data_IF_349357214759
#
_entry.id   IF_349357214759
#
_cell.length_a   1.000
_cell.length_b   1.000
_cell.length_c   1.000
_cell.angle_alpha   90.00
_cell.angle_beta   90.00
_cell.angle_gamma   90.00
#
_symmetry.space_group_name_H-M   'P 1'
#
loop_
_entity.id
_entity.type
_entity.pdbx_description
1 polymer ?
#
# COMPACT_ATOMS: atom_id res chain seq x y z
N UNK A 1 18.25 3.41 20.21
CA UNK A 1 16.99 2.50 19.90
C UNK A 1 17.42 1.21 19.94
N UNK A 2 16.08 -0.02 19.94
CA UNK A 2 16.75 -1.37 19.83
C UNK A 2 15.03 -1.33 19.37
N UNK A 3 15.32 -1.97 18.28
CA UNK A 3 13.97 -2.40 17.41
C UNK A 3 14.41 -4.16 17.16
N UNK A 4 13.40 -5.06 17.81
CA UNK A 4 13.12 -6.36 17.54
C UNK A 4 11.52 -7.04 16.88
N UNK A 5 11.93 -7.99 16.56
CA UNK A 5 10.90 -9.04 16.12
C UNK A 5 10.79 -10.30 16.44
N UNK A 6 11.12 -10.85 17.46
CA UNK A 6 11.50 -11.85 17.87
C UNK A 6 10.11 -12.34 18.56
N UNK A 7 10.04 -13.65 18.55
CA UNK A 7 8.75 -14.64 19.74
C UNK A 7 9.00 -13.45 21.10
N UNK A 8 7.60 -13.18 21.29
CA UNK A 8 7.66 -12.78 22.53
C UNK A 8 8.37 -14.18 24.16
N UNK A 9 9.07 -12.70 24.72
CA UNK A 9 9.87 -13.36 25.59
C UNK A 9 11.09 -13.78 25.33
N UNK A 10 11.42 -14.14 24.06
CA UNK A 10 12.38 -14.34 23.48
C UNK A 10 14.14 -13.23 24.50
N UNK A 11 14.01 -12.22 23.86
CA UNK A 11 14.99 -11.36 24.15
C UNK A 11 14.92 -10.63 25.80
N UNK A 12 14.06 -11.35 26.77
CA UNK A 12 14.14 -11.37 27.87
C UNK A 12 15.08 -12.74 28.23
N UNK A 13 14.92 -13.66 27.60
CA UNK A 13 15.77 -14.74 27.82
C UNK A 13 17.00 -14.70 28.08
N UNK A 14 17.59 -14.03 27.11
CA UNK A 14 18.92 -13.02 26.66
C UNK A 14 18.80 -11.96 27.87
N UNK A 15 18.26 -11.71 28.20
CA UNK A 15 18.59 -10.36 29.04
C UNK A 15 18.66 -9.01 28.76
N UNK A 16 18.18 -9.34 27.88
CA UNK A 16 17.93 -8.11 26.23
C UNK A 16 16.22 -7.32 26.08
N UNK A 17 15.33 -7.75 27.08
CA UNK A 17 14.12 -7.30 27.32
C UNK A 17 14.02 -6.09 28.10
N UNK A 18 13.21 -5.35 27.60
CA UNK A 18 12.44 -4.09 28.09
C UNK A 18 13.31 -3.55 29.42
N UNK A 19 12.75 -4.19 30.41
CA UNK A 19 12.91 -4.04 31.92
C UNK A 19 15.20 -4.01 32.21
N UNK A 20 15.46 -4.89 31.89
CA UNK A 20 16.76 -5.31 31.40
C UNK A 20 17.96 -4.10 31.38
N UNK A 21 17.31 -3.54 30.01
CA UNK A 21 17.72 -2.64 29.53
C UNK A 21 17.55 -1.07 29.48
N UNK A 22 16.15 -0.72 30.54
CA UNK A 22 16.05 0.48 30.27
C UNK A 22 17.00 0.62 31.96
N UNK A 23 16.98 -0.02 32.80
CA UNK A 23 17.76 -0.10 33.89
C UNK A 23 19.31 0.18 33.51
N UNK A 24 19.71 -0.31 32.21
CA UNK A 24 21.33 0.20 31.73
C UNK A 24 21.05 1.63 30.70
N UNK A 25 20.13 1.72 30.29
CA UNK A 25 19.96 2.79 29.87
C UNK A 25 18.46 3.39 29.50
N UNK A 26 18.05 4.67 30.91
CA UNK A 26 16.63 5.29 31.07
C UNK A 26 16.09 5.96 29.61
N UNK A 27 17.02 6.13 28.61
CA UNK A 27 16.76 6.73 27.54
C UNK A 27 16.27 6.28 26.69
N UNK A 28 16.56 4.83 26.90
CA UNK A 28 16.44 3.54 25.58
C UNK A 28 14.39 3.54 24.94
N UNK A 29 14.73 4.04 23.47
CA UNK A 29 13.80 3.37 22.63
C UNK A 29 13.23 2.02 22.31
N UNK A 30 12.42 1.38 23.15
CA UNK A 30 12.61 -0.02 22.54
C UNK A 30 11.54 -0.41 22.01
N UNK A 31 11.41 -0.78 20.30
CA UNK A 31 9.98 -1.28 19.98
C UNK A 31 10.17 -2.54 19.23
N UNK A 32 9.39 -3.28 19.83
CA UNK A 32 8.86 -4.77 19.75
C UNK A 32 7.76 -4.78 18.60
N UNK A 33 7.95 -4.93 17.51
CA UNK A 33 7.10 -5.75 16.27
C UNK A 33 7.10 -7.36 16.67
N UNK A 34 5.55 -7.41 17.11
CA UNK A 34 5.13 -9.09 17.70
C UNK A 34 3.85 -9.56 16.29
N UNK A 35 3.80 -10.60 16.68
CA UNK A 35 2.57 -11.16 15.80
C UNK A 35 1.08 -10.61 15.79
N UNK A 36 0.52 -10.67 16.91
CA UNK A 36 -0.56 -10.19 17.54
C UNK A 36 -1.02 -9.66 18.40
N UNK A 37 0.46 -9.60 18.97
CA UNK A 37 0.12 -8.46 20.02
C UNK A 37 -0.33 -8.93 21.14
N UNK A 38 -0.96 -8.10 22.77
CA UNK A 38 -1.20 -8.29 23.99
C UNK A 38 -2.96 -8.91 23.80
N UNK A 39 -3.13 -10.58 24.14
CA UNK A 39 -4.45 -10.89 24.26
C UNK A 39 -3.96 -13.14 24.08
N UNK A 40 -5.07 -13.42 23.53
CA UNK A 40 -5.36 -14.71 24.14
C UNK A 40 -3.93 -15.28 22.85
N UNK A 41 -4.21 -14.85 21.22
CA UNK A 41 -3.14 -15.20 20.39
C UNK A 41 -1.57 -14.27 20.69
N UNK A 42 -1.22 -13.74 21.77
CA UNK A 42 -0.01 -12.88 22.19
C UNK A 42 1.25 -14.03 21.55
N UNK A 43 1.07 -15.59 21.51
CA UNK A 43 2.33 -16.23 21.67
C UNK A 43 2.42 -16.78 20.02
N UNK A 44 1.58 -16.61 19.29
CA UNK A 44 1.03 -17.07 18.12
C UNK A 44 2.39 -16.54 16.83
N UNK A 45 2.77 -17.07 16.12
CA UNK A 45 3.38 -16.87 15.41
C UNK A 45 2.76 -16.07 14.08
N UNK A 46 2.98 -14.25 13.62
CA UNK A 46 2.06 -14.13 12.90
C UNK A 46 3.35 -13.80 11.53
N UNK A 47 2.96 -14.10 10.73
CA UNK A 47 3.41 -13.99 9.29
C UNK A 47 2.24 -13.33 8.73
N UNK A 48 3.04 -12.37 6.98
CA UNK A 48 2.07 -11.34 6.60
C UNK A 48 1.08 -11.99 5.46
N UNK A 49 0.86 -13.43 5.11
CA UNK A 49 -0.07 -13.92 4.60
C UNK A 49 -0.87 -14.50 5.38
N UNK A 50 -0.35 -15.01 6.66
CA UNK A 50 -1.59 -15.57 7.86
C UNK A 50 -2.53 -14.33 8.97
N UNK A 51 -1.72 -13.32 8.32
CA UNK A 51 -2.49 -11.85 9.02
C UNK A 51 -3.50 -11.57 8.08
N UNK A 52 -3.26 -10.91 6.73
CA UNK A 52 -3.71 -10.88 5.65
C UNK A 52 -5.48 -11.70 5.97
N UNK A 53 -5.17 -12.96 5.97
CA UNK A 53 -5.78 -14.14 6.06
C UNK A 53 -6.98 -13.42 6.66
N UNK A 54 -6.48 -13.85 8.22
CA UNK A 54 -7.08 -13.74 9.37
C UNK A 54 -7.58 -12.59 9.90
N UNK A 55 -7.30 -11.45 9.44
CA UNK A 55 -7.01 -10.12 9.39
C UNK A 55 -8.71 -9.25 8.49
N UNK A 56 -8.91 -9.80 7.98
CA UNK A 56 -9.87 -9.77 6.60
C UNK A 56 -9.89 -9.34 5.31
N UNK A 57 -8.52 -8.75 5.32
CA UNK A 57 -8.30 -7.98 4.40
C UNK A 57 -8.29 -8.60 2.97
N UNK A 58 -8.03 -10.61 3.03
CA UNK A 58 -8.17 -11.11 1.64
C UNK A 58 -9.54 -11.61 1.55
N UNK A 59 -10.61 -10.93 2.87
CA UNK A 59 -12.05 -11.42 2.40
C UNK A 59 -12.56 -10.19 1.84
N UNK A 60 -11.88 -9.05 1.66
CA UNK A 60 -12.51 -7.88 0.60
C UNK A 60 -11.81 -8.02 -0.34
N UNK A 61 -10.76 -8.49 -0.70
CA UNK A 61 -9.79 -8.34 -1.39
C UNK A 61 -9.84 -9.39 -2.59
N UNK A 62 -10.06 -8.89 -3.94
CA UNK A 62 -10.75 -10.19 -4.82
C UNK A 62 -11.78 -9.66 -5.58
N UNK A 63 -11.86 -10.54 -7.24
CA UNK A 63 -13.53 -10.82 -7.63
C UNK A 63 -14.11 -11.09 -6.59
N UNK A 64 -15.55 -10.81 -6.79
CA UNK A 64 -16.79 -11.25 -6.22
C UNK A 64 -16.80 -12.97 -5.84
N UNK A 65 -17.03 -13.36 -7.42
CA UNK A 65 -17.22 -14.78 -7.45
C UNK A 65 -15.82 -15.79 -7.33
N UNK A 66 -14.97 -14.83 -7.12
CA UNK A 66 -12.90 -15.42 -7.09
C UNK A 66 -12.97 -15.99 -5.90
N UNK A 67 -11.73 -16.61 -5.47
CA UNK A 67 -10.77 -16.68 -4.19
C UNK A 67 -11.06 -15.66 -3.48
N UNK A 68 -10.82 -15.47 -1.94
CA UNK A 68 -10.07 -14.22 -1.38
C UNK A 68 -8.85 -14.27 -1.99
N UNK A 69 -8.28 -12.72 -2.13
CA UNK A 69 -6.98 -12.65 -2.81
C UNK A 69 -5.94 -11.67 -1.75
N UNK A 70 -4.74 -12.72 -1.06
CA UNK A 70 -3.56 -11.61 -0.73
C UNK A 70 -3.43 -10.30 -1.53
N UNK A 71 -2.91 -9.17 -0.93
CA UNK A 71 -2.10 -8.46 -1.72
C UNK A 71 -0.71 -8.72 -2.14
N UNK A 72 -0.62 -8.39 -3.64
CA UNK A 72 0.67 -8.77 -4.10
C UNK A 72 2.01 -9.03 -3.48
N UNK A 73 2.18 -7.91 -2.28
CA UNK A 73 3.24 -7.62 -1.35
C UNK A 73 3.15 -8.05 -0.31
N UNK A 74 3.78 -8.15 0.75
CA UNK A 74 3.93 -8.42 2.03
C UNK A 74 3.25 -7.25 2.48
N UNK A 75 2.26 -7.18 2.71
CA UNK A 75 1.15 -5.20 2.73
C UNK A 75 1.25 -5.29 4.47
N UNK A 76 0.90 -6.40 4.90
CA UNK A 76 0.98 -6.45 6.48
C UNK A 76 2.56 -6.09 7.46
N UNK A 77 3.32 -6.58 6.65
CA UNK A 77 4.33 -6.35 7.03
C UNK A 77 4.92 -4.68 6.46
N UNK A 78 4.37 -4.27 6.11
CA UNK A 78 5.24 -2.38 5.29
C UNK A 78 4.46 -2.10 5.96
N UNK A 79 3.21 -2.33 6.52
CA UNK A 79 2.10 -1.08 7.19
C UNK A 79 2.97 -1.16 8.53
N UNK A 80 2.85 -2.60 9.15
CA UNK A 80 3.53 -2.57 10.33
C UNK A 80 4.90 -1.99 10.54
N UNK A 81 6.11 -2.26 8.91
CA UNK A 81 7.39 -1.59 9.39
C UNK A 81 7.26 -0.10 9.76
N UNK A 82 6.16 0.80 8.70
CA UNK A 82 6.03 2.09 8.89
C UNK A 82 5.38 2.51 10.06
N UNK A 83 4.17 2.24 10.90
CA UNK A 83 4.00 2.32 12.12
C UNK A 83 5.12 2.17 12.68
N UNK A 84 6.10 1.23 12.90
CA UNK A 84 6.94 0.81 13.90
C UNK A 84 7.92 2.22 13.94
N UNK A 85 8.21 2.43 12.36
CA UNK A 85 9.04 3.59 12.34
C UNK A 85 8.42 4.99 12.95
N UNK A 86 7.28 5.51 12.57
CA UNK A 86 6.87 6.29 13.23
C UNK A 86 6.61 6.51 14.48
N UNK A 87 5.94 5.16 15.10
CA UNK A 87 6.04 5.45 16.45
C UNK A 87 7.39 5.83 17.45
N UNK A 88 8.77 5.08 16.62
CA UNK A 88 9.71 5.37 17.02
C UNK A 88 10.40 6.61 17.22
N UNK A 89 10.31 7.09 15.77
CA UNK A 89 10.74 8.48 15.72
C UNK A 89 10.18 9.64 16.34
N UNK A 90 8.42 9.30 16.65
CA UNK A 90 8.10 9.74 18.09
C UNK A 90 8.33 9.97 19.50
N UNK A 91 8.72 8.65 19.99
CA UNK A 91 9.50 8.38 20.95
C UNK A 91 10.88 8.83 20.86
N UNK A 92 11.07 9.13 20.32
CA UNK A 92 12.93 9.88 20.20
C UNK A 92 12.66 11.25 20.01
N UNK A 93 11.66 12.08 19.50
CA UNK A 93 11.05 13.49 19.44
C UNK A 93 10.77 13.49 21.04
N UNK A 94 9.56 12.77 21.68
CA UNK A 94 9.75 13.05 23.35
C UNK A 94 11.19 12.86 23.91
N UNK A 95 12.17 12.06 23.66
CA UNK A 95 13.20 11.69 24.75
C UNK A 95 14.00 12.96 24.40
N UNK A 96 13.97 13.28 23.39
CA UNK A 96 14.37 14.80 23.09
C UNK A 96 14.19 15.73 24.06
N UNK A 97 12.87 16.18 24.63
CA UNK A 97 12.22 17.22 25.50
C UNK A 97 12.37 16.27 27.17
N UNK A 98 12.21 14.98 27.38
CA UNK A 98 12.22 14.30 28.64
C UNK A 98 12.89 14.06 29.43
N UNK A 99 14.08 13.20 28.25
CA UNK A 99 15.42 12.39 28.79
C UNK A 99 14.88 11.14 28.45
N UNK A 100 13.92 10.64 28.90
CA UNK A 100 13.31 9.44 28.84
C UNK A 100 12.66 8.73 27.84
N UNK A 101 13.20 7.37 28.13
CA UNK A 101 13.33 6.29 26.91
C UNK A 101 11.33 6.08 26.90
N UNK A 102 10.89 5.17 25.53
CA UNK A 102 9.69 4.11 25.70
C UNK A 102 9.94 3.03 25.01
N UNK A 103 8.70 2.50 25.47
CA UNK A 103 9.05 0.74 24.88
C UNK A 103 7.55 1.51 24.13
N UNK A 104 7.44 0.30 23.06
CA UNK A 104 6.85 0.16 22.07
C UNK A 104 6.42 -0.57 21.72
N UNK A 105 5.29 -1.02 21.38
CA UNK A 105 5.12 -2.55 20.77
C UNK A 105 4.25 -2.44 19.74
N UNK A 106 4.33 -2.93 17.97
CA UNK A 106 3.68 -2.57 17.33
C UNK A 106 3.11 -4.29 16.70
N UNK A 107 1.82 -4.89 17.00
CA UNK A 107 1.50 -5.88 16.78
C UNK A 107 0.99 -5.54 14.97
N UNK A 108 1.53 -6.51 13.96
CA UNK A 108 1.65 -6.80 13.10
C UNK A 108 0.05 -6.85 12.70
N UNK A 109 -0.98 -7.97 13.31
CA UNK A 109 -1.99 -8.14 13.24
C UNK A 109 -3.11 -6.72 13.42
N UNK A 110 -2.71 -5.68 14.31
CA UNK A 110 -3.54 -4.77 14.36
C UNK A 110 -2.73 -4.05 13.71
N UNK A 111 -1.84 -3.57 13.06
CA UNK A 111 -1.66 -2.74 12.15
C UNK A 111 -2.16 -3.08 10.69
N UNK A 112 -2.89 -4.59 10.83
CA UNK A 112 -3.17 -4.73 9.45
C UNK A 112 -4.93 -4.48 9.40
N UNK A 113 -5.55 -4.86 10.75
CA UNK A 113 -6.33 -4.59 10.64
C UNK A 113 -7.06 -2.69 10.86
N UNK A 114 -5.98 -2.10 11.02
CA UNK A 114 -6.25 -0.35 10.95
C UNK A 114 -6.22 -0.52 9.31
N UNK A 115 -5.52 -1.19 8.52
CA UNK A 115 -5.47 -0.93 7.23
C UNK A 115 -6.87 -1.14 5.96
N UNK A 116 -7.88 -2.11 6.92
CA UNK A 116 -9.23 -2.50 6.58
C UNK A 116 -10.43 -1.20 6.09
N UNK A 117 -9.61 -0.01 6.78
CA UNK A 117 -9.86 1.45 6.26
C UNK A 117 -11.48 1.83 6.72
N UNK A 118 -11.84 2.40 5.65
CA UNK A 118 -13.37 2.29 5.31
C UNK A 118 -14.20 1.69 5.47
N UNK A 119 -13.70 -0.01 5.05
CA UNK A 119 -14.40 -0.99 4.86
C UNK A 119 -14.20 -1.61 6.13
N UNK A 120 -13.94 -1.69 7.07
CA UNK A 120 -13.91 -1.83 8.36
C UNK A 120 -15.13 -1.33 9.28
N UNK A 121 -14.71 -0.03 9.11
CA UNK A 121 -16.21 1.23 9.37
C UNK A 121 -17.73 0.80 8.84
N UNK A 122 -17.72 0.58 7.80
CA UNK A 122 -19.14 0.15 7.07
C UNK A 122 -19.12 -1.11 7.68
N UNK A 123 -18.83 -2.26 7.78
CA UNK A 123 -19.17 -3.11 9.04
C UNK A 123 -19.68 -3.54 10.28
N UNK A 124 -18.72 -2.29 10.83
CA UNK A 124 -19.14 -1.73 12.00
C UNK A 124 -20.18 -1.07 12.37
N UNK A 125 -20.50 -0.43 11.57
CA UNK A 125 -21.75 0.08 11.20
C UNK A 125 -22.89 -0.52 10.70
N UNK A 126 -22.89 -1.17 10.02
CA UNK A 126 -24.27 -1.61 9.35
C UNK A 126 -24.56 -3.48 10.23
N UNK A 127 -22.94 -3.69 10.34
CA UNK A 127 -23.20 -4.87 10.75
C UNK A 127 -23.05 -5.54 9.97
N UNK A 128 -23.21 -5.77 8.65
CA UNK A 128 -23.36 -6.55 6.99
C UNK A 128 -22.09 -6.76 6.87
N UNK A 129 -21.70 -8.02 6.16
CA UNK A 129 -20.50 -8.37 5.18
C UNK A 129 -20.34 -7.42 4.65
N UNK A 130 -19.25 -7.10 4.26
CA UNK A 130 -18.79 -5.98 3.12
C UNK A 130 -18.60 -6.72 1.50
N UNK A 131 -18.13 -8.09 1.66
CA UNK A 131 -17.48 -8.62 0.61
C UNK A 131 -16.74 -7.90 -0.65
N UNK A 132 -16.20 -8.90 -1.77
CA UNK A 132 -15.52 -8.83 -2.10
C UNK A 132 -15.88 -7.78 -3.80
N UNK A 133 -15.46 -6.92 -4.31
CA UNK A 133 -16.27 -5.92 -5.14
C UNK A 133 -15.08 -5.50 -6.55
N UNK A 134 -14.08 -6.97 -7.15
CA UNK A 134 -12.86 -6.79 -7.31
C UNK A 134 -12.77 -5.77 -7.44
N UNK A 135 -12.70 -4.34 -8.65
CA UNK A 135 -11.61 -3.07 -8.98
C UNK A 135 -13.18 -1.99 -8.54
N UNK A 136 -14.23 -2.54 -8.66
CA UNK A 136 -15.64 -1.81 -8.22
C UNK A 136 -15.51 -0.68 -6.85
N UNK A 137 -15.60 0.56 -7.05
CA UNK A 137 -15.86 1.41 -6.08
C UNK A 137 -17.28 1.00 -6.02
N UNK A 138 -17.70 1.04 -4.23
CA UNK A 138 -19.32 0.28 -3.76
C UNK A 138 -19.85 1.72 -4.08
N UNK A 139 -19.48 2.64 -4.43
CA UNK A 139 -20.50 3.90 -3.88
C UNK A 139 -20.09 4.84 -5.25
N UNK A 140 -19.44 4.68 -5.94
CA UNK A 140 -19.47 5.78 -6.85
C UNK A 140 -19.09 4.97 -8.57
N UNK A 141 -19.56 4.88 -9.44
CA UNK A 141 -20.00 4.75 -10.99
C UNK A 141 -19.70 5.89 -12.21
N UNK A 142 -19.14 5.61 -13.18
CA UNK A 142 -18.19 4.41 -13.29
C UNK A 142 -16.72 4.29 -12.40
N UNK A 143 -16.12 3.56 -12.06
CA UNK A 143 -15.22 4.05 -11.09
C UNK A 143 -14.67 2.16 -10.70
N UNK A 144 -13.96 1.77 -11.58
CA UNK A 144 -13.25 0.31 -11.89
C UNK A 144 -12.73 0.39 -13.18
N UNK A 145 -12.26 -0.95 -13.65
CA UNK A 145 -11.24 -1.47 -14.62
C UNK A 145 -12.15 -1.34 -15.91
N UNK A 146 -11.97 -1.54 -16.74
CA UNK A 146 -12.44 -2.07 -18.32
C UNK A 146 -11.33 -2.73 -19.35
N UNK A 147 -12.09 -3.66 -20.06
CA UNK A 147 -11.20 -4.40 -21.30
C UNK A 147 -11.06 -3.17 -22.26
N UNK A 148 -9.93 -2.74 -22.52
CA UNK A 148 -10.01 -2.21 -24.22
C UNK A 148 -9.82 -3.21 -25.32
N UNK A 149 -9.11 -3.01 -26.39
CA UNK A 149 -8.82 -3.89 -27.22
C UNK A 149 -7.65 -4.31 -27.26
N UNK A 150 -6.76 -3.63 -26.24
CA UNK A 150 -5.62 -4.59 -26.07
C UNK A 150 -4.85 -5.15 -25.07
N UNK A 151 -5.40 -3.97 -23.59
CA UNK A 151 -5.34 -4.56 -22.14
C UNK A 151 -6.19 -3.67 -21.74
N UNK A 152 -6.43 -4.09 -20.24
CA UNK A 152 -7.43 -2.94 -18.92
C UNK A 152 -6.95 -1.71 -19.10
N UNK A 153 -7.90 -0.54 -18.55
CA UNK A 153 -8.10 0.47 -18.40
C UNK A 153 -8.70 0.87 -16.87
N UNK A 154 -8.01 1.54 -16.05
CA UNK A 154 -8.49 2.15 -15.14
C UNK A 154 -8.83 3.25 -14.87
N UNK A 155 -10.56 3.71 -14.83
CA UNK A 155 -11.20 4.61 -14.78
C UNK A 155 -11.64 5.20 -13.45
N UNK A 156 -11.43 6.64 -13.20
CA UNK A 156 -12.33 6.80 -11.98
C UNK A 156 -13.05 8.06 -12.13
N UNK A 157 -14.36 7.95 -12.48
CA UNK A 157 -15.47 9.37 -12.59
C UNK A 157 -15.99 9.23 -10.99
N UNK A 158 -15.20 10.49 -10.31
CA UNK A 158 -15.55 11.13 -9.28
C UNK A 158 -16.62 11.77 -8.65
N UNK A 159 -17.39 12.50 -9.80
CA UNK A 159 -18.69 13.86 -10.06
C UNK A 159 -19.38 13.66 -11.44
N UNK A 160 -20.33 14.66 -11.30
CA UNK A 160 -21.13 14.23 -12.34
C UNK A 160 -20.75 14.98 -13.46
N UNK A 161 -19.92 16.13 -13.64
CA UNK A 161 -19.15 16.86 -14.62
C UNK A 161 -18.26 16.14 -15.39
N UNK A 162 -17.47 15.13 -14.38
CA UNK A 162 -16.38 14.03 -14.98
C UNK A 162 -17.43 13.03 -15.83
N UNK A 163 -18.23 12.87 -15.44
CA UNK A 163 -18.88 11.56 -16.39
C UNK A 163 -19.69 12.30 -17.61
N UNK A 164 -20.63 14.23 -17.49
CA UNK A 164 -20.40 14.26 -18.83
C UNK A 164 -19.37 14.33 -20.01
N UNK A 165 -18.22 14.82 -18.95
CA UNK A 165 -16.98 14.70 -20.16
C UNK A 165 -16.54 13.76 -20.78
N UNK A 166 -16.64 12.55 -20.09
CA UNK A 166 -16.55 10.98 -20.22
C UNK A 166 -17.41 10.08 -21.11
N UNK A 167 -19.09 10.91 -21.26
CA UNK A 167 -19.83 10.77 -22.06
C UNK A 167 -19.40 11.36 -23.37
N UNK A 168 -19.25 12.61 -23.64
CA UNK A 168 -18.38 13.33 -24.60
C UNK A 168 -17.42 12.75 -25.19
N UNK A 169 -16.32 12.00 -24.56
CA UNK A 169 -15.22 11.92 -25.06
C UNK A 169 -15.44 10.46 -25.17
N UNK A 170 -15.91 9.49 -25.26
CA UNK A 170 -16.48 8.03 -25.83
C UNK A 170 -17.38 8.66 -26.97
N UNK A 171 -17.61 10.07 -27.29
CA UNK A 171 -19.44 9.63 -28.24
C UNK A 171 -20.34 9.61 -28.10
N UNK A 172 -20.80 9.34 -26.89
CA UNK A 172 -21.82 9.12 -26.29
C UNK A 172 -22.67 9.80 -25.36
N UNK A 173 -22.73 11.00 -26.42
CA UNK A 173 -22.96 12.51 -25.15
C UNK A 173 -24.64 11.97 -24.45
N UNK A 174 -25.30 11.01 -25.29
CA UNK A 174 -26.51 11.47 -24.82
C UNK A 174 -26.81 10.39 -23.50
N UNK A 175 -25.61 9.48 -22.84
CA UNK A 175 -25.68 8.89 -21.62
C UNK A 175 -26.00 9.80 -20.47
N UNK A 176 -25.29 11.04 -21.03
CA UNK A 176 -25.25 12.21 -19.69
C UNK A 176 -26.59 12.82 -19.44
N UNK A 177 -27.44 12.53 -20.33
CA UNK A 177 -29.01 13.19 -20.58
C UNK A 177 -29.71 12.08 -19.99
N UNK A 178 -29.42 11.13 -19.76
CA UNK A 178 -30.10 9.39 -19.30
C UNK A 178 -30.79 9.76 -18.16
N UNK A 179 -31.43 9.92 -17.53
CA UNK A 179 -32.28 10.25 -16.36
C UNK A 179 -31.89 8.58 -15.51
N UNK A 180 -31.19 7.47 -15.85
CA UNK A 180 -30.63 6.44 -15.34
C UNK A 180 -29.19 6.61 -14.48
N UNK A 181 -28.62 7.62 -15.53
CA UNK A 181 -27.39 7.71 -15.17
C UNK A 181 -26.65 9.10 -14.64
N UNK A 182 -27.60 10.15 -15.46
CA UNK A 182 -27.09 11.75 -14.81
C UNK A 182 -26.74 11.86 -13.15
N UNK A 183 -27.35 11.24 -12.36
CA UNK A 183 -26.50 11.35 -11.25
C UNK A 183 -26.34 9.82 -10.98
N UNK A 184 -25.09 10.53 -9.47
CA UNK A 184 -24.15 9.11 -8.92
C UNK A 184 -24.86 8.06 -8.28
N UNK A 185 -25.89 8.99 -7.63
CA UNK A 185 -27.03 7.67 -7.14
C UNK A 185 -28.05 6.53 -8.28
N UNK A 186 -28.48 7.16 -9.06
CA UNK A 186 -28.59 6.81 -10.59
C UNK A 186 -28.17 6.07 -11.32
N UNK A 187 -26.72 6.27 -10.95
CA UNK A 187 -25.46 5.02 -11.77
C UNK A 187 -25.41 4.01 -10.81
N UNK A 188 -25.22 4.26 -9.60
CA UNK A 188 -24.89 3.18 -8.47
C UNK A 188 -26.21 2.00 -8.64
N UNK A 189 -27.54 2.41 -8.82
CA UNK A 189 -28.86 1.66 -8.81
C UNK A 189 -28.76 0.67 -10.22
N UNK A 190 -28.13 1.26 -11.21
CA UNK A 190 -27.93 1.28 -12.69
C UNK A 190 -26.55 0.85 -13.30
N UNK A 191 -25.83 0.39 -12.11
CA UNK A 191 -24.44 0.05 -12.30
C UNK A 191 -24.45 -0.67 -13.90
N UNK A 192 -25.02 -1.97 -13.39
CA UNK A 192 -24.71 -3.06 -14.38
C UNK A 192 -24.51 -2.72 -16.14
N UNK A 193 -26.06 -2.05 -16.08
CA UNK A 193 -26.52 -1.91 -17.41
C UNK A 193 -25.38 -0.40 -18.24
N UNK A 194 -25.34 0.35 -17.33
CA UNK A 194 -23.79 1.46 -17.33
C UNK A 194 -22.50 1.20 -17.75
N UNK A 195 -21.99 -0.03 -16.85
CA UNK A 195 -20.80 -0.93 -17.10
C UNK A 195 -20.91 -1.66 -18.56
N UNK A 196 -22.41 -2.40 -18.76
CA UNK A 196 -22.11 -3.07 -20.08
C UNK A 196 -21.85 -1.64 -21.26
N UNK A 197 -22.70 -0.69 -21.30
CA UNK A 197 -22.47 -0.09 -22.28
C UNK A 197 -21.06 0.62 -22.44
N UNK A 198 -20.31 0.99 -21.51
CA UNK A 198 -18.85 1.49 -21.43
C UNK A 198 -18.13 0.61 -21.57
N UNK A 199 -18.23 -1.08 -21.03
CA UNK A 199 -16.92 -1.72 -21.79
C UNK A 199 -17.25 -2.14 -23.09
N UNK A 200 -18.51 -2.13 -24.07
CA UNK A 200 -19.00 -1.99 -25.31
C UNK A 200 -18.06 -1.05 -26.07
N UNK A 201 -17.94 0.12 -25.15
CA UNK A 201 -17.24 1.52 -26.25
C UNK A 201 -15.75 1.05 -25.96
N UNK A 202 -15.38 0.63 -24.65
CA UNK A 202 -13.91 0.94 -24.13
C UNK A 202 -13.46 -0.31 -25.19
N UNK A 203 -13.69 -1.34 -25.64
CA UNK A 203 -13.40 -2.73 -26.59
C UNK A 203 -13.01 -1.91 -27.81
N UNK A 204 -13.15 -0.83 -28.79
CA UNK A 204 -13.16 -0.52 -29.54
C UNK A 204 -11.44 0.19 -29.96
N UNK A 205 -10.98 0.53 -28.66
CA UNK A 205 -9.58 1.44 -28.95
C UNK A 205 -8.91 0.43 -28.23
N UNK A 206 -7.22 0.72 -28.14
CA UNK A 206 -6.11 0.63 -27.23
C UNK A 206 -6.22 1.34 -25.83
N UNK A 207 -5.45 0.59 -24.73
CA UNK A 207 -5.86 1.44 -23.75
C UNK A 207 -5.34 2.80 -23.60
N UNK A 208 -3.96 2.60 -24.16
CA UNK A 208 -3.24 4.24 -24.38
C UNK A 208 -3.89 5.37 -25.04
N UNK A 209 -4.59 5.11 -26.56
CA UNK A 209 -5.79 5.96 -26.94
C UNK A 209 -6.61 6.46 -26.13
N UNK A 210 -7.26 5.65 -25.08
CA UNK A 210 -8.38 6.38 -24.51
C UNK A 210 -7.92 6.90 -23.47
N UNK A 211 -6.60 6.18 -23.16
CA UNK A 211 -6.06 7.33 -22.09
C UNK A 211 -5.94 8.98 -21.62
N UNK A 212 -5.36 8.93 -23.42
CA UNK A 212 -4.94 10.18 -24.12
C UNK A 212 -6.28 11.03 -24.31
N UNK A 213 -7.02 10.31 -24.83
CA UNK A 213 -8.96 11.12 -25.03
C UNK A 213 -9.42 11.79 -23.98
N UNK A 214 -9.73 10.56 -23.06
CA UNK A 214 -10.08 11.18 -21.78
C UNK A 214 -9.47 11.86 -20.60
N UNK A 215 -8.34 11.67 -20.62
CA UNK A 215 -7.41 12.37 -19.64
C UNK A 215 -7.39 14.22 -20.69
N UNK A 216 -7.60 14.66 -21.43
CA UNK A 216 -7.62 15.67 -22.15
C UNK A 216 -9.33 15.89 -21.61
N UNK A 217 -10.14 15.49 -21.80
CA UNK A 217 -11.45 15.68 -21.16
C UNK A 217 -11.51 16.04 -19.85
N UNK A 218 -10.54 16.02 -19.21
CA UNK A 218 -10.10 15.90 -17.62
C UNK A 218 -11.01 14.85 -17.01
N UNK A 219 -10.54 13.65 -16.93
CA UNK A 219 -11.39 12.20 -16.42
C UNK A 219 -10.08 11.82 -16.13
N UNK A 220 -10.13 11.08 -14.76
CA UNK A 220 -8.99 10.46 -14.44
C UNK A 220 -8.85 8.78 -15.14
N UNK A 221 -7.50 8.54 -15.53
CA UNK A 221 -8.00 7.27 -16.63
C UNK A 221 -6.19 7.00 -16.80
N UNK A 222 -6.36 5.62 -16.95
CA UNK A 222 -4.52 4.92 -17.08
C UNK A 222 -5.29 3.28 -17.71
N UNK A 223 -4.27 2.65 -17.94
CA UNK A 223 -3.64 1.25 -18.50
C UNK A 223 -3.40 0.50 -16.88
N UNK A 224 -3.77 -0.33 -17.14
CA UNK A 224 -3.26 -0.97 -16.13
C UNK A 224 -1.87 -1.71 -16.70
N UNK A 225 -0.72 -0.90 -15.88
CA UNK A 225 0.65 -1.83 -16.35
C UNK A 225 1.09 -2.87 -15.77
N UNK A 226 1.83 -3.93 -16.45
CA UNK A 226 2.90 -4.71 -15.62
C UNK A 226 4.11 -3.88 -15.21
N UNK A 227 4.99 -4.63 -14.34
CA UNK A 227 6.10 -4.04 -14.13
C UNK A 227 7.07 -3.61 -15.21
N UNK A 228 7.32 -4.40 -16.58
CA UNK A 228 7.62 -3.89 -17.75
C UNK A 228 7.40 -2.83 -18.23
N UNK A 229 5.77 -2.52 -18.22
CA UNK A 229 5.72 -1.00 -18.85
C UNK A 229 6.18 -0.01 -17.43
N UNK A 230 5.86 -0.10 -16.37
CA UNK A 230 6.22 0.97 -15.26
C UNK A 230 7.28 0.91 -15.45
N UNK A 231 8.12 0.31 -15.54
CA UNK A 231 10.09 0.14 -15.78
C UNK A 231 10.39 0.66 -16.95
N UNK A 232 9.60 0.76 -18.15
CA UNK A 232 9.88 1.23 -19.39
C UNK A 232 8.98 3.04 -19.67
N UNK A 233 8.45 3.09 -18.04
CA UNK A 233 7.62 4.60 -18.48
C UNK A 233 8.35 5.81 -18.32
N UNK A 234 8.20 6.88 -18.72
CA UNK A 234 8.78 8.14 -19.47
C UNK A 234 9.13 8.95 -17.85
N UNK A 235 8.09 9.06 -17.20
CA UNK A 235 7.95 9.54 -16.23
C UNK A 235 8.76 8.82 -14.97
N UNK A 236 8.40 7.22 -14.75
CA UNK A 236 9.63 6.68 -14.07
C UNK A 236 10.95 6.87 -14.16
N UNK A 237 11.23 6.69 -15.87
CA UNK A 237 12.52 6.89 -16.12
C UNK A 237 13.10 8.59 -15.69
N UNK A 238 12.36 9.44 -15.78
CA UNK A 238 12.90 11.03 -15.59
C UNK A 238 12.86 11.38 -14.28
N UNK A 239 12.41 10.53 -13.39
CA UNK A 239 11.53 10.76 -11.85
C UNK A 239 13.05 10.77 -11.00
N UNK A 240 13.68 10.13 -11.07
CA UNK A 240 15.00 9.82 -10.60
C UNK A 240 14.94 8.96 -9.38
N UNK A 241 13.34 7.94 -9.73
CA UNK A 241 13.37 7.02 -9.07
C UNK A 241 14.16 5.51 -8.86
N UNK A 242 14.60 5.54 -10.12
CA UNK A 242 15.68 4.23 -10.48
C UNK A 242 16.89 4.69 -10.15
N UNK A 243 17.61 3.98 -10.04
CA UNK A 243 19.16 4.52 -9.63
C UNK A 243 20.41 3.34 -9.98
N UNK A 244 21.15 3.80 -10.57
CA UNK A 244 22.23 2.34 -11.17
C UNK A 244 23.26 2.81 -10.23
N UNK A 245 23.44 1.63 -9.68
CA UNK A 245 24.38 1.07 -8.11
C UNK A 245 25.29 0.21 -8.58
N UNK A 246 26.47 0.38 -8.11
CA UNK A 246 27.65 -0.45 -8.38
C UNK A 246 27.86 -1.45 -6.59
N UNK A 247 27.75 -2.85 -7.38
CA UNK A 247 27.17 -4.14 -5.76
C UNK A 247 28.79 -4.53 -6.50
N UNK A 248 29.49 -4.95 -5.38
CA UNK A 248 30.56 -5.55 -5.50
C UNK A 248 30.79 -6.85 -6.02
N UNK A 249 29.34 -7.35 -5.86
CA UNK A 249 29.60 -9.08 -6.46
C UNK A 249 28.91 -8.89 -7.59
N UNK A 250 27.63 -8.12 -8.12
CA UNK A 250 26.73 -8.45 -9.24
C UNK A 250 27.33 -7.34 -10.03
N UNK A 251 28.29 -6.14 -10.10
CA UNK A 251 28.38 -5.18 -10.74
C UNK A 251 27.25 -3.91 -10.69
N UNK A 252 26.75 -3.89 -11.90
CA UNK A 252 25.54 -2.46 -11.90
C UNK A 252 24.53 -3.35 -11.81
N UNK A 253 24.11 -2.95 -10.57
CA UNK A 253 22.22 -3.05 -10.52
C UNK A 253 21.25 -1.83 -10.42
N UNK A 254 20.02 -2.09 -10.75
CA UNK A 254 18.88 -0.53 -10.36
C UNK A 254 18.62 -1.28 -8.84
N UNK A 255 18.21 -0.14 -8.39
CA UNK A 255 17.61 -0.46 -7.16
C UNK A 255 16.41 0.88 -7.69
N UNK A 256 15.65 0.81 -6.41
CA UNK A 256 14.38 2.02 -6.09
C UNK A 256 14.97 3.08 -5.14
N UNK A 257 15.33 4.06 -5.27
CA UNK A 257 15.71 5.23 -4.56
C UNK A 257 14.05 5.29 -3.33
N UNK A 258 14.38 5.87 -2.32
CA UNK A 258 13.98 6.85 -1.78
C UNK A 258 12.46 7.21 -2.19
N UNK A 259 10.84 7.26 -2.23
CA UNK A 259 10.27 8.25 -2.39
C UNK A 259 10.13 9.85 -1.82
N UNK A 260 10.86 9.63 -0.82
CA UNK A 260 10.65 11.13 0.21
C UNK A 260 11.76 12.01 -1.02
N UNK A 261 11.23 13.16 -0.91
CA UNK A 261 11.95 14.34 -1.36
C UNK A 261 12.14 14.96 0.15
N UNK A 262 13.61 15.73 -0.01
CA UNK A 262 13.83 16.61 1.26
C UNK A 262 14.02 18.05 0.69
N UNK A 263 13.31 18.79 0.61
CA UNK A 263 13.60 20.24 -0.03
C UNK A 263 13.81 20.22 -1.32
N UNK A 264 13.16 19.20 -2.05
CA UNK A 264 12.66 18.93 -3.37
C UNK A 264 13.99 18.15 -4.05
N UNK A 265 14.92 17.30 -3.26
CA UNK A 265 15.81 16.35 -3.77
C UNK A 265 15.30 15.05 -3.19
N UNK A 266 15.50 13.91 -3.92
CA UNK A 266 15.79 12.71 -3.81
C UNK A 266 16.90 12.14 -2.41
N UNK A 267 16.52 11.21 -1.11
CA UNK A 267 17.59 10.92 -0.66
C UNK A 267 18.69 9.96 -1.63
N UNK A 268 19.89 9.97 -1.85
CA UNK A 268 20.94 9.33 -2.13
C UNK A 268 20.94 7.69 -1.85
N UNK A 269 20.85 6.75 -2.70
CA UNK A 269 21.34 5.44 -1.86
C UNK A 269 22.41 5.44 -1.59
N UNK A 270 22.67 5.48 -0.02
CA UNK A 270 24.49 5.67 0.50
C UNK A 270 25.49 4.23 -0.14
N UNK A 271 24.81 3.00 0.24
CA UNK A 271 25.81 2.05 -0.04
C UNK A 271 24.56 0.96 -0.83
N UNK A 272 25.37 -0.17 -1.59
CA UNK A 272 24.18 -1.14 -2.15
C UNK A 272 24.16 -2.13 -0.97
N UNK A 273 23.51 -2.68 -1.40
CA UNK A 273 23.11 -4.27 -0.65
C UNK A 273 24.05 -5.11 -0.49
N UNK A 274 24.42 -5.31 1.22
CA UNK A 274 25.95 -5.68 1.31
C UNK A 274 26.01 -7.30 0.92
N UNK A 275 27.31 -7.95 0.67
CA UNK A 275 27.45 -9.33 0.73
C UNK A 275 27.39 -9.77 1.88
N UNK A 276 27.35 -11.33 2.16
CA UNK A 276 27.30 -12.20 3.23
C UNK A 276 28.71 -11.78 4.26
N UNK A 277 28.39 -11.47 5.26
CA UNK A 277 29.81 -11.05 6.27
C UNK A 277 30.13 -9.87 5.84
N UNK A 278 29.70 -8.84 4.79
CA UNK A 278 30.76 -7.70 4.10
C UNK A 278 31.20 -6.92 5.55
N UNK A 279 29.94 -6.95 6.75
CA UNK A 279 30.33 -5.98 7.89
C UNK A 279 30.68 -6.61 9.09
N UNK A 280 30.41 -7.64 8.87
CA UNK A 280 31.09 -8.28 10.27
C UNK A 280 32.21 -7.43 10.81
N UNK A 281 33.31 -7.65 10.42
CA UNK A 281 34.62 -6.82 11.51
C UNK A 281 34.11 -5.62 12.17
N UNK A 282 33.85 -4.86 11.00
CA UNK A 282 32.83 -3.31 11.69
C UNK A 282 32.20 -3.35 12.74
N UNK A 283 31.27 -4.63 12.59
CA UNK A 283 30.08 -4.62 13.92
C UNK A 283 31.10 -5.19 15.00
N UNK A 284 31.55 -5.91 15.01
CA UNK A 284 32.55 -6.92 16.51
C UNK A 284 33.42 -5.89 16.77
N UNK A 285 34.31 -4.75 15.82
CA UNK A 285 34.90 -4.14 16.01
C UNK A 285 34.43 -2.27 16.65
N UNK A 286 32.97 -2.33 16.69
CA UNK A 286 32.14 -1.41 17.25
C UNK A 286 31.94 -0.30 16.07
N UNK A 287 33.04 -0.10 14.75
CA UNK A 287 33.47 0.57 13.63
C UNK A 287 31.88 0.92 12.87
N UNK A 288 30.56 0.27 13.35
CA UNK A 288 29.58 0.76 12.40
C UNK A 288 28.75 1.74 13.05
N UNK A 289 29.21 2.69 13.94
CA UNK A 289 28.03 3.38 14.56
C UNK A 289 28.79 5.27 13.68
#
# INVERSE_FOLDING_TARGET
>A
VLIENWRRGSLEKLGLGYEALTKLNPGIVYCSITGFGPGEDEKRPGYDFLVQARGGIMGITGFPDGEPTKVGVAAADMVCGLQAAMATLAALYRRAETGKGTRIEVPLFESQLSWLANRAQEYLVSGEDVGRLGNAHPSIVPYQTFDASDKKIALAVGNDTQFENLCRAIGRPKLAEDERFAKNPDRVANREVLVAILQEEFSKKPADEWAEEIRDAGVPIGPVNTLADVFSDGHVLSSGILRDVDHPAAGKIKLLASPVLVDGERLPIRHPPPTLGQHTNEVENGEWL
#
